data_IF_584448582094
#
_entry.id   IF_584448582094
#
_cell.length_a   1.000
_cell.length_b   1.000
_cell.length_c   1.000
_cell.angle_alpha   90.00
_cell.angle_beta   90.00
_cell.angle_gamma   90.00
#
_symmetry.space_group_name_H-M   'P 1'
#
loop_
_entity.id
_entity.type
_entity.pdbx_description
1 polymer ?
#
# COMPACT_ATOMS: atom_id res chain seq x y z
N UNK A 1 -14.44 -4.70 38.17
CA UNK A 1 -14.34 -3.62 37.02
C UNK A 1 -13.42 -2.62 37.20
N UNK A 2 -12.43 -2.42 36.07
CA UNK A 2 -11.56 -1.91 35.85
C UNK A 2 -12.10 -0.68 35.39
N UNK A 3 -12.45 0.63 36.21
CA UNK A 3 -12.60 2.05 35.84
C UNK A 3 -11.45 1.96 34.39
N UNK A 4 -11.46 2.39 33.09
CA UNK A 4 -10.88 3.30 32.37
C UNK A 4 -9.78 4.73 32.46
N UNK A 5 -8.74 4.51 32.19
CA UNK A 5 -8.19 6.44 32.88
C UNK A 5 -8.82 7.04 31.84
N UNK A 6 -8.89 8.24 32.52
CA UNK A 6 -9.54 9.63 32.14
C UNK A 6 -8.61 8.96 30.10
N UNK A 7 -7.16 9.09 30.61
CA UNK A 7 -6.37 9.12 29.31
C UNK A 7 -6.70 7.78 28.21
N UNK A 8 -7.19 6.57 28.77
CA UNK A 8 -7.18 5.70 27.93
C UNK A 8 -8.52 6.06 26.98
N UNK A 9 -9.89 6.58 27.38
CA UNK A 9 -10.94 7.20 26.97
C UNK A 9 -10.84 8.16 25.55
N UNK A 10 -9.79 9.02 25.82
CA UNK A 10 -9.10 10.19 25.04
C UNK A 10 -8.33 9.50 23.91
N UNK A 11 -7.16 8.23 24.08
CA UNK A 11 -6.81 7.64 23.15
C UNK A 11 -7.18 6.73 22.45
N UNK A 12 -8.23 5.90 22.76
CA UNK A 12 -9.82 5.22 21.79
C UNK A 12 -10.81 5.89 21.17
N UNK A 13 -10.81 7.12 21.64
CA UNK A 13 -11.99 8.05 20.97
C UNK A 13 -11.27 8.68 19.64
N UNK A 14 -9.88 8.86 19.76
CA UNK A 14 -9.52 9.52 18.95
C UNK A 14 -8.63 8.47 17.25
N UNK A 15 -8.68 6.95 17.97
CA UNK A 15 -8.42 6.16 17.50
C UNK A 15 -9.92 6.11 16.37
N UNK A 16 -10.67 5.50 17.24
CA UNK A 16 -11.83 5.25 16.80
C UNK A 16 -12.50 6.69 15.65
N UNK A 17 -12.76 8.16 15.91
CA UNK A 17 -13.39 8.63 14.97
C UNK A 17 -12.24 8.61 13.74
N UNK A 18 -10.68 8.90 13.60
CA UNK A 18 -9.80 8.31 12.61
C UNK A 18 -9.81 7.01 12.20
N UNK A 19 -10.57 5.82 12.47
CA UNK A 19 -10.87 4.26 11.83
C UNK A 19 -12.49 4.81 10.99
N UNK A 20 -13.44 5.63 11.67
CA UNK A 20 -14.18 5.89 10.57
C UNK A 20 -14.56 6.41 9.98
N UNK A 21 -13.45 8.14 10.08
CA UNK A 21 -13.20 8.45 8.76
C UNK A 21 -12.49 8.03 7.52
N UNK A 22 -11.86 7.21 7.98
CA UNK A 22 -11.03 6.23 7.34
C UNK A 22 -11.96 5.21 6.64
N UNK A 23 -12.74 4.57 7.12
CA UNK A 23 -13.87 3.86 6.49
C UNK A 23 -14.64 4.31 5.70
N UNK A 24 -15.13 5.29 6.23
CA UNK A 24 -16.01 6.12 5.16
C UNK A 24 -15.50 6.40 3.69
N UNK A 25 -14.16 6.65 3.91
CA UNK A 25 -13.53 7.32 2.92
C UNK A 25 -13.28 6.54 1.71
N UNK A 26 -12.64 4.82 2.27
CA UNK A 26 -12.74 3.68 1.64
C UNK A 26 -13.41 2.65 0.89
N UNK A 27 -14.22 3.04 1.98
CA UNK A 27 -15.47 2.17 1.90
C UNK A 27 -15.32 0.87 2.65
N UNK A 28 -15.98 -0.41 2.60
CA UNK A 28 -16.03 -1.66 3.25
C UNK A 28 -14.27 -2.17 3.81
N UNK A 29 -14.01 -2.66 5.40
CA UNK A 29 -13.11 -2.89 5.16
C UNK A 29 -13.27 -4.51 4.85
N UNK A 30 -13.27 -4.85 4.25
CA UNK A 30 -13.37 -6.39 3.68
C UNK A 30 -11.90 -7.10 3.07
N UNK A 31 -11.71 -8.17 2.66
CA UNK A 31 -10.75 -9.01 2.35
C UNK A 31 -9.80 -8.08 1.30
N UNK A 32 -10.07 -7.09 0.25
CA UNK A 32 -9.41 -6.89 -0.70
C UNK A 32 -8.70 -5.99 -0.10
N UNK A 33 -9.63 -5.14 0.99
CA UNK A 33 -8.42 -3.95 1.54
C UNK A 33 -7.39 -4.48 2.65
N UNK A 34 -7.87 -5.43 2.98
CA UNK A 34 -7.02 -6.37 4.07
C UNK A 34 -5.92 -6.77 3.49
N UNK A 35 -6.09 -7.49 2.07
CA UNK A 35 -5.06 -7.66 1.15
C UNK A 35 -4.09 -6.66 0.38
N UNK A 36 -4.38 -5.42 0.38
CA UNK A 36 -4.17 -4.12 -0.27
C UNK A 36 -3.30 -3.98 1.14
N UNK A 37 -3.61 -3.24 2.63
CA UNK A 37 -2.89 -3.10 3.29
C UNK A 37 -1.71 -4.06 3.79
N UNK A 38 -1.94 -5.31 3.99
CA UNK A 38 -0.85 -6.54 4.09
C UNK A 38 0.56 -6.41 2.85
N UNK A 39 0.25 -5.99 1.67
CA UNK A 39 1.15 -6.17 0.58
C UNK A 39 1.70 -4.94 0.78
N UNK A 40 0.80 -3.85 1.03
CA UNK A 40 1.53 -2.54 1.60
C UNK A 40 3.11 -2.44 2.87
N UNK A 41 2.20 -3.36 3.34
CA UNK A 41 2.99 -3.13 4.81
C UNK A 41 4.49 -4.19 4.39
N UNK A 42 3.77 -5.45 3.93
CA UNK A 42 5.28 -6.56 3.14
C UNK A 42 6.07 -5.80 2.10
N UNK A 43 5.45 -4.59 1.43
CA UNK A 43 6.12 -3.96 0.46
C UNK A 43 7.42 -2.91 0.99
N UNK A 44 6.93 -2.45 2.59
CA UNK A 44 7.60 -1.48 3.08
C UNK A 44 9.02 -2.13 3.75
N UNK A 45 8.64 -3.41 4.64
CA UNK A 45 9.54 -4.18 5.37
C UNK A 45 10.40 -4.74 3.70
N UNK A 46 10.01 -5.65 3.16
CA UNK A 46 10.96 -5.42 2.31
C UNK A 46 12.13 -4.43 1.89
N UNK A 47 11.35 -3.79 1.39
CA UNK A 47 12.59 -2.40 1.11
C UNK A 47 13.80 -1.95 1.86
N UNK A 48 13.47 -1.89 3.17
CA UNK A 48 13.75 -1.56 4.68
C UNK A 48 15.28 -3.03 4.93
N UNK A 49 14.14 -4.18 4.36
CA UNK A 49 15.37 -5.52 4.26
C UNK A 49 16.39 -5.24 3.16
N UNK A 50 15.98 -4.52 1.98
CA UNK A 50 16.52 -4.90 0.83
C UNK A 50 17.86 -3.48 0.83
N UNK A 51 17.39 -2.61 1.76
CA UNK A 51 18.17 -1.59 1.55
C UNK A 51 19.35 -1.94 2.84
N UNK A 52 18.92 -2.63 4.12
CA UNK A 52 20.19 -3.27 4.84
C UNK A 52 20.77 -4.08 4.47
N UNK A 53 20.07 -4.58 3.56
CA UNK A 53 21.53 -6.04 2.75
C UNK A 53 22.52 -5.37 1.80
N UNK A 54 22.11 -4.36 0.90
CA UNK A 54 22.76 -3.57 -0.09
C UNK A 54 23.59 -3.05 0.12
N UNK A 55 25.00 -3.27 0.56
CA UNK A 55 25.52 -1.69 0.96
C UNK A 55 25.93 -0.87 0.38
N UNK A 56 25.39 -0.53 -0.96
CA UNK A 56 25.34 0.69 -1.69
C UNK A 56 24.36 1.37 -1.58
N UNK A 57 22.93 1.02 -0.65
CA UNK A 57 21.54 1.47 -0.79
C UNK A 57 21.72 1.95 1.10
N UNK A 58 22.36 3.41 0.89
CA UNK A 58 22.40 4.18 2.29
C UNK A 58 20.63 4.17 2.65
N UNK A 59 20.36 4.41 3.08
CA UNK A 59 19.31 4.56 4.00
C UNK A 59 18.65 6.23 4.49
N UNK A 60 18.47 6.31 3.35
CA UNK A 60 18.15 7.84 3.18
C UNK A 60 16.33 7.98 3.82
N UNK A 61 16.23 8.72 4.66
CA UNK A 61 14.69 8.95 4.91
C UNK A 61 14.12 9.25 4.46
N UNK A 62 14.73 10.19 3.03
CA UNK A 62 13.35 10.36 2.12
C UNK A 62 12.99 9.55 1.11
N UNK A 63 14.15 8.31 0.66
CA UNK A 63 13.55 7.69 -0.13
C UNK A 63 12.69 7.13 0.54
N UNK A 64 12.47 6.29 1.75
CA UNK A 64 11.22 6.24 2.59
C UNK A 64 10.17 6.97 2.54
N UNK A 65 10.47 8.43 3.24
CA UNK A 65 9.39 9.30 2.98
C UNK A 65 8.61 8.81 1.46
N UNK A 66 9.30 9.09 0.44
CA UNK A 66 8.66 8.79 -1.03
C UNK A 66 8.08 7.80 -1.18
N UNK A 67 7.96 6.93 -0.46
CA UNK A 67 7.55 5.36 -0.32
C UNK A 67 6.05 5.64 0.78
N UNK A 68 6.32 6.33 1.33
CA UNK A 68 4.86 6.47 2.16
C UNK A 68 4.29 7.08 1.91
N UNK A 69 4.50 8.43 1.24
CA UNK A 69 3.58 9.42 -0.14
C UNK A 69 2.99 8.23 -1.06
N UNK A 70 3.72 7.60 -1.86
CA UNK A 70 3.18 6.69 -2.56
C UNK A 70 2.05 5.97 -2.82
N UNK A 71 2.16 5.34 -0.86
CA UNK A 71 1.43 4.18 -0.63
C UNK A 71 -0.10 5.01 0.18
N UNK A 72 0.04 6.27 0.53
CA UNK A 72 -0.86 7.23 0.46
C UNK A 72 -1.92 7.82 -0.59
N UNK A 73 -0.70 7.71 -1.86
CA UNK A 73 -1.65 8.06 -3.18
C UNK A 73 -2.63 6.62 -3.82
N UNK A 74 -2.24 5.49 -2.93
CA UNK A 74 -2.86 4.49 -3.40
C UNK A 74 -4.14 4.54 -2.65
N UNK A 75 -4.03 4.78 -1.32
CA UNK A 75 -5.44 4.66 -0.48
C UNK A 75 -6.13 6.02 -1.00
N UNK A 76 -5.70 7.18 -1.76
CA UNK A 76 -6.65 8.15 -1.78
C UNK A 76 -7.47 7.57 -3.71
N UNK A 77 -6.68 6.64 -4.52
CA UNK A 77 -7.05 6.42 -5.60
C UNK A 77 -7.92 5.52 -5.18
N UNK A 78 -8.15 4.67 -3.77
CA UNK A 78 -8.83 3.42 -3.60
C UNK A 78 -10.37 4.78 -2.94
N UNK A 79 -9.81 5.59 -2.19
CA UNK A 79 -11.02 6.23 -1.83
C UNK A 79 -11.81 7.10 -3.06
N UNK A 80 -11.23 7.60 -4.28
CA UNK A 80 -11.55 7.81 -5.47
C UNK A 80 -12.77 7.03 -6.36
N UNK A 81 -12.14 5.64 -6.37
CA UNK A 81 -12.43 4.63 -6.82
C UNK A 81 -14.25 4.01 -6.05
N UNK A 82 -14.01 3.98 -4.66
CA UNK A 82 -15.24 3.77 -3.70
C UNK A 82 -16.20 4.91 -4.17
N UNK A 83 -15.67 6.26 -4.32
CA UNK A 83 -16.58 7.48 -4.33
C UNK A 83 -17.11 7.26 -5.87
N UNK A 84 -16.58 6.30 -6.82
CA UNK A 84 -17.26 6.10 -8.31
C UNK A 84 -18.33 5.21 -8.01
N UNK A 85 -18.09 4.14 -7.60
CA UNK A 85 -19.17 3.24 -7.49
C UNK A 85 -20.50 3.79 -7.06
N UNK A 86 -20.21 4.20 -5.45
CA UNK A 86 -20.79 5.11 -4.64
C UNK A 86 -21.75 5.92 -5.70
N UNK A 87 -21.11 6.49 -6.88
CA UNK A 87 -22.14 7.38 -7.34
C UNK A 87 -23.21 7.00 -8.39
N UNK A 88 -22.16 5.98 -9.02
CA UNK A 88 -23.26 5.12 -9.91
C UNK A 88 -24.08 3.86 -9.44
N UNK A 89 -24.47 4.02 -8.19
CA UNK A 89 -24.75 2.79 -7.19
C UNK A 89 -25.06 1.66 -7.21
N UNK A 90 -23.22 1.21 -7.55
CA UNK A 90 -23.17 -0.15 -7.96
C UNK A 90 -23.03 -0.74 -6.09
N UNK A 91 -23.87 -1.68 -6.04
CA UNK A 91 -24.12 -2.28 -4.83
C UNK A 91 -22.62 -3.53 -4.45
N UNK A 92 -21.73 -3.45 -5.51
CA UNK A 92 -20.47 -4.46 -5.34
C UNK A 92 -19.44 -3.86 -5.05
N UNK A 93 -19.40 -2.57 -5.59
CA UNK A 93 -18.24 -1.69 -4.78
C UNK A 93 -16.91 -2.60 -5.98
N UNK A 94 -17.41 -2.75 -7.41
CA UNK A 94 -16.44 -3.27 -8.39
C UNK A 94 -15.38 -2.57 -8.63
N UNK A 95 -15.53 -1.21 -8.78
CA UNK A 95 -14.42 -0.32 -9.54
C UNK A 95 -13.16 -0.09 -8.27
N UNK A 96 -13.88 -0.09 -6.75
CA UNK A 96 -12.58 -0.43 -6.46
C UNK A 96 -11.78 -1.59 -5.34
N UNK A 97 -12.78 -2.31 -5.91
CA UNK A 97 -11.92 -3.69 -6.13
C UNK A 97 -11.30 -3.93 -6.96
N UNK A 98 -11.22 -3.83 -8.14
CA UNK A 98 -10.03 -3.80 -9.38
C UNK A 98 -8.93 -2.84 -9.19
N UNK A 99 -9.77 -1.71 -9.26
CA UNK A 99 -8.65 -0.40 -8.31
C UNK A 99 -7.30 -1.09 -7.12
N UNK A 100 -8.23 -1.84 -6.46
CA UNK A 100 -6.92 -2.75 -4.87
C UNK A 100 -6.51 -3.80 -5.39
N UNK A 101 -6.88 -4.84 -6.54
CA UNK A 101 -6.18 -5.24 -6.53
C UNK A 101 -4.81 -5.05 -7.76
N UNK A 102 -5.84 -3.91 -8.77
CA UNK A 102 -4.05 -3.41 -9.16
C UNK A 102 -3.07 -2.98 -8.58
N UNK A 103 -3.46 -2.07 -7.32
CA UNK A 103 -2.28 -2.04 -6.60
C UNK A 103 -1.71 -2.99 -5.74
N UNK A 104 -2.33 -3.92 -5.59
CA UNK A 104 -1.72 -4.92 -4.97
C UNK A 104 -0.81 -5.95 -5.40
N UNK A 105 -1.27 -5.63 -6.83
CA UNK A 105 -0.27 -6.69 -8.20
C UNK A 105 0.90 -5.09 -8.24
N UNK A 106 0.67 -3.95 -8.00
CA UNK A 106 2.18 -3.12 -8.07
C UNK A 106 3.17 -3.36 -7.01
N UNK A 107 2.12 -3.57 -5.78
CA UNK A 107 3.33 -4.04 -4.40
C UNK A 107 4.29 -5.27 -4.61
N UNK A 108 3.08 -6.11 -4.92
CA UNK A 108 3.62 -7.59 -5.30
C UNK A 108 4.74 -7.49 -6.12
N UNK A 109 5.00 -6.52 -7.12
CA UNK A 109 6.42 -6.02 -8.40
C UNK A 109 7.20 -5.54 -7.13
N UNK A 110 6.85 -4.54 -6.97
CA UNK A 110 7.94 -3.62 -5.83
C UNK A 110 8.41 -4.63 -5.00
N UNK A 111 7.94 -5.58 -4.25
CA UNK A 111 8.40 -6.87 -3.34
C UNK A 111 9.39 -7.87 -4.43
N UNK A 112 9.14 -8.05 -5.44
CA UNK A 112 10.08 -8.94 -6.55
C UNK A 112 11.20 -7.90 -6.35
N UNK A 113 11.30 -6.34 -6.73
CA UNK A 113 12.41 -5.78 -7.02
C UNK A 113 13.24 -5.47 -5.86
N UNK A 114 12.81 -5.52 -4.49
CA UNK A 114 13.06 -5.38 -3.45
C UNK A 114 13.90 -6.86 -3.35
N UNK A 115 13.53 -8.03 -3.27
CA UNK A 115 14.01 -9.62 -3.02
C UNK A 115 15.01 -9.73 -4.25
N UNK A 116 14.72 -9.06 -4.99
CA UNK A 116 15.99 -9.15 -6.09
C UNK A 116 17.11 -8.29 -5.85
N UNK A 117 16.89 -6.53 -5.13
CA UNK A 117 17.77 -6.19 -4.84
C UNK A 117 18.59 -6.76 -3.85
N UNK A 118 18.22 -7.52 -2.85
CA UNK A 118 18.65 -8.22 -1.82
C UNK A 118 19.20 -9.75 -2.13
N UNK A 119 18.97 -9.70 -3.34
CA UNK A 119 20.03 -10.83 -3.89
C UNK A 119 19.35 -12.41 -3.94
N UNK A 120 18.13 -12.30 -3.82
CA UNK A 120 17.69 -13.51 -3.95
C UNK A 120 17.51 -13.64 -5.80
N UNK A 121 17.22 -14.95 -6.14
CA UNK A 121 18.10 -15.42 -7.57
C UNK A 121 16.16 -15.32 -8.26
N UNK A 122 15.99 -14.18 -8.73
CA UNK A 122 14.33 -13.98 -9.51
C UNK A 122 14.87 -14.17 -11.05
N UNK A 123 14.09 -15.22 -11.73
CA UNK A 123 14.13 -15.42 -12.74
C UNK A 123 14.26 -14.03 -13.81
N UNK A 124 15.35 -14.27 -14.92
CA UNK A 124 15.75 -13.19 -15.98
C UNK A 124 14.90 -12.62 -16.86
N UNK A 125 13.25 -13.63 -16.95
CA UNK A 125 12.88 -13.42 -17.54
C UNK A 125 11.73 -12.59 -17.03
N UNK A 126 11.48 -12.47 -15.82
CA UNK A 126 10.72 -11.30 -14.71
C UNK A 126 11.40 -9.92 -15.19
N UNK A 127 12.69 -9.86 -14.82
CA UNK A 127 13.30 -8.51 -14.78
C UNK A 127 13.12 -7.92 -15.80
N UNK A 128 13.42 -8.75 -17.05
CA UNK A 128 13.43 -8.20 -18.19
C UNK A 128 11.93 -7.68 -18.66
N UNK A 129 10.94 -8.11 -18.09
CA UNK A 129 9.25 -7.64 -18.20
C UNK A 129 9.18 -6.41 -17.07
N UNK A 130 9.77 -6.28 -16.14
CA UNK A 130 9.48 -5.15 -15.02
C UNK A 130 10.65 -4.23 -15.77
N UNK A 131 11.72 -4.20 -16.11
CA UNK A 131 12.36 -3.38 -16.66
C UNK A 131 11.92 -2.85 -17.88
N UNK A 132 11.14 -3.13 -18.81
CA UNK A 132 10.35 -2.88 -19.89
C UNK A 132 9.04 -1.95 -19.64
N UNK A 133 8.22 -2.43 -18.51
CA UNK A 133 7.34 -1.65 -18.21
C UNK A 133 7.81 0.23 -17.60
N UNK A 134 9.20 -0.36 -16.53
CA UNK A 134 9.14 1.07 -15.71
C UNK A 134 10.06 1.73 -17.18
N UNK A 135 10.66 1.68 -18.17
CA UNK A 135 11.19 2.24 -19.41
C UNK A 135 10.30 2.47 -19.90
N UNK A 136 8.91 2.44 -20.47
CA UNK A 136 7.57 2.74 -20.74
C UNK A 136 7.08 4.49 -20.10
N UNK A 137 7.22 3.97 -18.83
CA UNK A 137 6.43 5.28 -17.69
C UNK A 137 7.56 6.37 -17.81
N UNK A 138 9.18 6.16 -18.20
CA UNK A 138 10.01 7.56 -18.16
C UNK A 138 10.04 8.01 -19.24
N UNK A 139 9.19 7.57 -20.38
CA UNK A 139 9.26 8.50 -21.68
C UNK A 139 8.06 9.23 -22.35
N UNK A 140 7.15 9.50 -21.28
CA UNK A 140 6.08 10.40 -21.47
C UNK A 140 6.44 11.65 -20.26
#
# INVERSE_FOLDING_TARGET
MFLPAREDIGISATISITGTIFSYMTGQFDKSMEALLLMMALDYLSGITAACISPNQGLDSRIGLRGICKKVMILLMVAAAHFVDYAVGQEQELVRTMVIYFFVGNEGLSILENAASAGLPIPQKLKIRFKQLSQKEKEK
#
